data_IF_519963458017
#
_entry.id   IF_519963458017
#
_cell.length_a   1.000
_cell.length_b   1.000
_cell.length_c   1.000
_cell.angle_alpha   90.00
_cell.angle_beta   90.00
_cell.angle_gamma   90.00
#
_symmetry.space_group_name_H-M   'P 1'
#
loop_
_entity.id
_entity.type
_entity.pdbx_description
1 polymer ?
#
# COMPACT_ATOMS: atom_id res chain seq x y z
N UNK A 1 -1.80 52.12 -29.79
CA UNK A 1 -0.78 50.76 -29.40
C UNK A 1 -0.57 50.38 -27.83
N UNK A 2 -0.61 51.36 -27.10
CA UNK A 2 0.03 51.14 -25.75
C UNK A 2 -1.52 50.24 -24.94
N UNK A 3 -2.40 50.33 -25.39
CA UNK A 3 -3.38 49.08 -24.61
C UNK A 3 -2.90 48.07 -24.98
N UNK A 4 -2.64 47.27 -26.05
CA UNK A 4 -2.46 45.96 -27.20
C UNK A 4 -1.50 45.41 -25.90
N UNK A 5 -0.45 45.80 -25.95
CA UNK A 5 0.84 45.20 -25.10
C UNK A 5 0.81 45.03 -23.51
N UNK A 6 -0.24 45.82 -22.94
CA UNK A 6 -0.70 45.34 -21.77
C UNK A 6 -1.60 44.33 -21.33
N UNK A 7 -2.65 44.04 -22.57
CA UNK A 7 -3.39 42.70 -22.44
C UNK A 7 -3.25 41.59 -23.16
N UNK A 8 -1.56 41.96 -23.58
CA UNK A 8 -1.35 40.27 -24.08
C UNK A 8 -0.20 39.76 -23.06
N UNK A 9 0.24 40.88 -22.12
CA UNK A 9 1.12 40.43 -21.12
C UNK A 9 0.30 39.67 -19.98
N UNK A 10 -0.73 40.45 -19.37
CA UNK A 10 -1.29 40.01 -18.24
C UNK A 10 -2.46 38.64 -18.91
N UNK A 11 -3.15 38.68 -19.84
CA UNK A 11 -3.67 37.43 -20.32
C UNK A 11 -2.85 36.50 -20.71
N UNK A 12 -1.39 36.63 -21.11
CA UNK A 12 -1.10 35.07 -21.50
C UNK A 12 -0.42 34.61 -20.22
N UNK A 13 -0.06 35.55 -19.36
CA UNK A 13 0.67 35.03 -18.06
C UNK A 13 -0.23 34.45 -17.15
N UNK A 14 -1.74 34.73 -17.37
CA UNK A 14 -3.02 34.02 -16.28
C UNK A 14 -3.10 33.11 -16.72
N UNK A 15 -3.14 32.82 -18.25
CA UNK A 15 -3.19 31.75 -19.14
C UNK A 15 -2.58 30.59 -18.59
N UNK A 16 -1.16 30.71 -18.53
CA UNK A 16 0.14 29.87 -18.36
C UNK A 16 -0.28 29.57 -16.31
N UNK A 17 -0.16 31.05 -15.78
CA UNK A 17 -0.30 30.21 -14.41
C UNK A 17 -1.67 29.44 -14.04
N UNK A 18 -2.93 29.81 -14.90
CA UNK A 18 -4.35 29.04 -14.60
C UNK A 18 -3.85 27.47 -15.64
N UNK A 19 -3.44 27.09 -16.36
CA UNK A 19 -2.95 25.76 -17.02
C UNK A 19 -1.93 25.24 -16.09
N UNK A 20 -2.56 24.09 -15.19
CA UNK A 20 -1.34 23.56 -14.06
C UNK A 20 -0.98 22.07 -14.77
N UNK A 21 -0.43 21.93 -16.42
CA UNK A 21 -0.49 20.78 -16.69
C UNK A 21 0.66 20.64 -17.79
N UNK A 22 1.62 20.39 -17.04
CA UNK A 22 2.69 20.17 -18.02
C UNK A 22 2.75 18.73 -18.35
N UNK A 23 2.42 18.58 -19.90
CA UNK A 23 2.78 17.26 -20.43
C UNK A 23 4.84 17.26 -20.56
N UNK A 24 5.05 16.51 -19.94
CA UNK A 24 6.61 16.27 -19.85
C UNK A 24 7.08 15.73 -21.35
N UNK A 25 8.12 16.75 -22.09
CA UNK A 25 8.33 16.39 -23.45
C UNK A 25 8.72 17.47 -23.80
N UNK A 26 9.32 18.27 -23.84
CA UNK A 26 10.45 19.04 -24.60
C UNK A 26 10.92 20.82 -24.21
N UNK A 27 11.17 20.71 -22.88
CA UNK A 27 11.02 21.90 -21.61
C UNK A 27 12.41 22.86 -21.88
N UNK A 28 13.24 22.18 -22.26
CA UNK A 28 14.79 22.64 -21.82
C UNK A 28 15.14 23.87 -23.30
N UNK A 29 14.40 23.69 -24.36
CA UNK A 29 14.62 24.73 -25.39
C UNK A 29 14.08 26.43 -24.78
N UNK A 30 13.39 25.92 -23.83
CA UNK A 30 11.68 27.37 -23.96
C UNK A 30 12.42 28.44 -22.50
N UNK A 31 13.40 28.22 -21.98
CA UNK A 31 13.63 28.81 -20.91
C UNK A 31 14.72 29.62 -21.01
N UNK A 32 15.69 29.88 -22.03
CA UNK A 32 16.54 30.25 -22.48
C UNK A 32 15.97 31.85 -23.30
N UNK A 33 14.87 31.57 -23.84
CA UNK A 33 14.59 32.88 -24.53
C UNK A 33 13.90 34.21 -24.40
N UNK A 34 13.73 33.52 -22.77
CA UNK A 34 12.92 34.47 -21.43
C UNK A 34 14.13 35.50 -21.30
N UNK A 35 14.84 34.84 -20.49
CA UNK A 35 16.33 35.77 -20.01
C UNK A 35 16.71 37.25 -21.15
N UNK A 36 16.63 36.81 -22.42
CA UNK A 36 17.09 37.54 -23.56
C UNK A 36 15.95 38.40 -24.30
N UNK A 37 15.06 38.63 -23.73
CA UNK A 37 13.91 39.34 -23.50
C UNK A 37 13.77 40.21 -22.53
N UNK A 38 14.69 40.05 -21.10
CA UNK A 38 14.56 40.59 -20.30
C UNK A 38 15.31 41.99 -20.19
N UNK A 39 16.67 40.87 -20.28
CA UNK A 39 17.79 42.27 -21.08
C UNK A 39 17.28 43.39 -22.05
N UNK A 40 16.80 43.15 -23.21
CA UNK A 40 16.29 43.90 -24.19
C UNK A 40 15.55 45.06 -23.57
N UNK A 41 15.02 44.55 -22.91
CA UNK A 41 13.92 45.93 -22.23
C UNK A 41 14.38 46.52 -21.19
N UNK A 42 15.52 46.19 -20.29
CA UNK A 42 16.42 47.13 -19.46
C UNK A 42 17.23 48.42 -19.98
N UNK A 43 17.53 47.74 -21.50
CA UNK A 43 18.40 49.04 -22.06
C UNK A 43 17.07 49.66 -22.56
N UNK A 44 16.04 50.03 -22.81
CA UNK A 44 15.19 50.70 -23.38
C UNK A 44 14.64 51.90 -22.84
N UNK A 45 14.52 51.15 -21.45
CA UNK A 45 14.60 51.63 -20.21
C UNK A 45 15.43 52.75 -19.84
N UNK A 46 16.67 52.48 -19.95
CA UNK A 46 17.98 53.61 -19.46
C UNK A 46 18.22 54.76 -20.25
N UNK A 47 17.30 55.31 -21.48
CA UNK A 47 17.63 56.05 -22.34
C UNK A 47 16.01 57.24 -22.57
N UNK A 48 15.54 57.48 -21.70
CA UNK A 48 13.86 58.38 -21.24
C UNK A 48 13.79 59.82 -21.07
N UNK A 49 13.53 60.64 -21.36
CA UNK A 49 13.92 61.92 -20.50
C UNK A 49 12.71 62.40 -19.85
N UNK A 50 12.49 63.03 -18.92
CA UNK A 50 11.58 63.21 -17.87
C UNK A 50 10.13 64.05 -18.07
N UNK A 51 9.10 63.49 -18.14
CA UNK A 51 7.80 63.80 -18.30
C UNK A 51 7.01 62.74 -17.36
N UNK A 52 5.03 63.59 -17.27
CA UNK A 52 4.90 62.36 -16.04
C UNK A 52 4.72 60.93 -17.40
N UNK A 53 5.05 60.88 -18.43
CA UNK A 53 5.00 59.70 -19.23
C UNK A 53 6.47 58.77 -19.07
N UNK A 54 7.27 59.46 -18.55
CA UNK A 54 8.55 59.00 -17.95
C UNK A 54 8.29 58.00 -16.71
N UNK A 55 7.51 58.69 -15.94
CA UNK A 55 7.52 58.04 -14.74
C UNK A 55 6.35 56.80 -14.70
N UNK A 56 5.17 56.73 -15.36
CA UNK A 56 4.59 55.52 -15.22
C UNK A 56 5.39 54.57 -16.32
N UNK A 57 6.54 54.93 -17.36
CA UNK A 57 7.81 53.56 -17.48
C UNK A 57 8.29 53.52 -16.46
N UNK A 58 9.17 54.37 -15.63
CA UNK A 58 9.69 53.96 -14.57
C UNK A 58 8.59 53.03 -13.47
N UNK A 59 7.85 53.34 -13.36
CA UNK A 59 6.54 52.62 -12.97
C UNK A 59 6.54 50.90 -12.84
N UNK A 60 5.84 50.97 -14.15
CA UNK A 60 5.61 49.76 -15.20
C UNK A 60 7.22 48.97 -15.30
N UNK A 61 8.61 49.26 -15.32
CA UNK A 61 9.82 48.86 -15.48
C UNK A 61 9.88 48.38 -13.70
N UNK A 62 9.65 48.72 -12.92
CA UNK A 62 9.62 48.41 -11.49
C UNK A 62 8.77 47.26 -11.45
N UNK A 63 7.83 46.97 -11.56
CA UNK A 63 6.70 46.29 -11.47
C UNK A 63 7.30 44.83 -12.10
N UNK A 64 7.56 45.19 -13.65
CA UNK A 64 8.40 44.32 -14.55
C UNK A 64 9.66 43.82 -14.31
N UNK A 65 10.39 44.18 -13.47
CA UNK A 65 11.69 43.73 -12.87
C UNK A 65 11.19 42.73 -11.73
N UNK A 66 10.10 43.12 -10.84
CA UNK A 66 9.80 43.06 -9.72
C UNK A 66 9.11 41.27 -9.92
N UNK A 67 8.28 41.38 -11.13
CA UNK A 67 7.70 39.98 -12.18
C UNK A 67 8.71 39.19 -12.05
N UNK A 68 9.91 39.61 -13.13
CA UNK A 68 10.93 38.91 -14.07
C UNK A 68 11.76 38.22 -12.41
N UNK A 69 11.80 38.92 -11.18
CA UNK A 69 12.38 38.14 -10.44
C UNK A 69 11.71 37.04 -9.67
N UNK A 70 10.49 37.45 -9.34
CA UNK A 70 9.72 36.49 -8.65
C UNK A 70 9.76 35.05 -9.89
N UNK A 71 9.79 35.38 -11.23
CA UNK A 71 10.04 34.31 -11.87
C UNK A 71 10.70 33.21 -11.89
N UNK A 72 12.28 33.84 -12.00
CA UNK A 72 13.56 33.65 -11.89
C UNK A 72 13.54 32.79 -10.96
N UNK A 73 13.20 33.45 -9.34
CA UNK A 73 13.01 32.48 -8.25
C UNK A 73 12.30 30.83 -8.25
N UNK A 74 11.14 31.15 -8.73
CA UNK A 74 10.20 29.98 -9.39
C UNK A 74 10.61 29.16 -10.27
N UNK A 75 11.56 29.23 -11.16
CA UNK A 75 12.52 28.80 -12.08
C UNK A 75 13.57 28.16 -11.37
N UNK A 76 14.17 28.94 -10.36
CA UNK A 76 15.25 27.96 -9.63
C UNK A 76 14.69 26.93 -9.02
N UNK A 77 13.33 27.09 -7.73
CA UNK A 77 12.69 26.09 -7.24
C UNK A 77 12.51 25.09 -8.24
N UNK A 78 11.85 25.19 -9.23
CA UNK A 78 11.59 24.46 -9.98
C UNK A 78 12.80 23.50 -10.70
N UNK A 79 13.48 23.75 -10.97
CA UNK A 79 14.68 23.19 -11.45
C UNK A 79 15.24 22.60 -10.50
N UNK A 80 15.36 22.85 -8.82
CA UNK A 80 16.06 22.05 -7.85
C UNK A 80 14.73 21.06 -7.53
N UNK A 81 13.55 20.67 -7.80
CA UNK A 81 12.75 20.10 -7.85
C UNK A 81 13.05 18.77 -8.55
N UNK A 82 13.19 19.39 -10.09
CA UNK A 82 13.89 18.26 -11.30
C UNK A 82 14.84 17.57 -11.18
N UNK A 83 15.92 18.30 -10.53
CA UNK A 83 17.20 17.76 -10.20
C UNK A 83 16.99 16.59 -9.03
N UNK A 84 16.18 16.73 -8.18
CA UNK A 84 15.90 15.73 -6.83
C UNK A 84 15.30 14.91 -7.35
N UNK A 85 13.97 15.01 -7.88
CA UNK A 85 13.43 13.87 -8.84
C UNK A 85 13.93 12.94 -9.62
N UNK A 86 14.99 13.59 -10.43
CA UNK A 86 15.78 12.93 -11.37
C UNK A 86 16.53 11.55 -10.55
N UNK A 87 17.38 12.45 -9.39
CA UNK A 87 18.07 11.59 -8.19
C UNK A 87 17.51 10.69 -7.94
N UNK A 88 15.74 10.93 -7.52
CA UNK A 88 14.93 10.00 -6.68
C UNK A 88 14.45 8.96 -8.09
N UNK A 89 14.78 9.09 -9.20
CA UNK A 89 14.04 8.10 -10.00
C UNK A 89 14.68 6.82 -10.40
N UNK A 90 16.42 7.78 -10.73
CA UNK A 90 17.68 6.94 -10.20
C UNK A 90 17.89 5.65 -9.38
N UNK A 91 17.86 6.31 -8.37
CA UNK A 91 17.84 5.21 -6.91
C UNK A 91 17.01 4.39 -6.56
N UNK A 92 15.19 4.88 -7.63
CA UNK A 92 14.70 4.18 -7.51
C UNK A 92 14.72 2.45 -8.42
N UNK A 93 15.41 3.23 -9.99
CA UNK A 93 15.78 2.18 -10.87
C UNK A 93 16.80 0.97 -10.45
N UNK A 94 17.45 1.95 -9.83
CA UNK A 94 18.85 0.62 -9.27
C UNK A 94 18.22 0.11 -8.00
N UNK A 95 17.18 0.16 -7.43
CA UNK A 95 16.41 -0.60 -6.38
C UNK A 95 15.61 -1.52 -6.84
N UNK A 96 14.98 -1.05 -8.35
CA UNK A 96 14.28 -1.93 -8.63
C UNK A 96 15.01 -3.09 -9.27
N UNK A 97 16.35 -3.08 -9.79
CA UNK A 97 16.86 -4.09 -10.47
C UNK A 97 17.24 -4.67 -9.69
N UNK A 98 18.10 -4.79 -8.39
CA UNK A 98 18.76 -4.86 -7.40
C UNK A 98 17.33 -5.90 -6.81
N UNK A 99 15.73 -5.71 -6.72
CA UNK A 99 14.72 -6.41 -6.58
C UNK A 99 14.43 -7.50 -7.52
N UNK A 100 15.08 -6.93 -9.09
CA UNK A 100 14.76 -8.01 -9.92
C UNK A 100 15.45 -9.02 -9.67
N UNK A 101 16.67 -9.11 -10.01
CA UNK A 101 17.70 -10.20 -10.27
C UNK A 101 17.40 -11.11 -8.46
N UNK A 102 17.36 -12.20 -8.85
CA UNK A 102 17.13 -13.25 -8.15
C UNK A 102 18.57 -13.82 -7.17
N UNK A 103 19.97 -13.55 -8.23
CA UNK A 103 21.06 -13.63 -7.76
C UNK A 103 21.44 -12.67 -7.38
N UNK A 104 21.44 -11.73 -6.53
CA UNK A 104 21.90 -10.59 -6.12
C UNK A 104 22.96 -10.74 -5.30
N UNK A 105 24.07 -9.90 -4.76
CA UNK A 105 25.23 -9.88 -4.07
C UNK A 105 24.74 -9.98 -3.01
N UNK A 106 26.16 -9.70 -1.76
CA UNK A 106 25.57 -9.44 -0.95
C UNK A 106 25.82 -7.87 -0.45
N UNK A 107 26.43 -7.65 -1.61
CA UNK A 107 26.40 -6.02 -1.44
C UNK A 107 25.05 -5.30 -1.60
N UNK A 108 24.42 -5.81 -2.87
CA UNK A 108 23.20 -5.12 -3.61
C UNK A 108 22.24 -5.33 -2.47
N UNK A 109 22.26 -6.62 -1.37
CA UNK A 109 21.64 -7.15 -0.46
C UNK A 109 21.52 -5.99 0.56
N UNK A 110 22.73 -5.56 0.59
CA UNK A 110 22.93 -4.51 1.76
C UNK A 110 22.67 -2.49 1.56
N UNK A 111 22.54 -2.94 0.23
CA UNK A 111 22.79 -1.90 -0.65
C UNK A 111 20.58 -1.38 -0.79
N UNK A 112 20.16 -2.50 -1.21
CA UNK A 112 18.35 -2.79 -0.72
C UNK A 112 17.77 -2.34 0.31
N UNK A 113 18.55 -3.01 1.24
CA UNK A 113 18.24 -3.09 2.79
C UNK A 113 18.28 -1.84 3.29
N UNK A 114 19.81 -1.12 3.17
CA UNK A 114 20.00 0.69 3.40
C UNK A 114 18.95 1.58 2.81
N UNK A 115 18.36 0.88 1.63
CA UNK A 115 17.43 2.15 0.94
C UNK A 115 16.35 1.71 1.68
N UNK A 116 15.53 0.25 1.72
CA UNK A 116 14.78 0.18 2.53
C UNK A 116 14.52 0.90 3.69
N UNK A 117 15.56 1.20 4.97
CA UNK A 117 15.67 1.20 5.98
C UNK A 117 15.41 3.25 6.20
N UNK A 118 16.37 3.56 5.19
CA UNK A 118 16.29 4.99 5.05
C UNK A 118 15.21 5.53 4.66
N UNK A 119 14.01 5.12 3.47
CA UNK A 119 12.77 5.22 3.13
C UNK A 119 12.00 5.37 4.05
N UNK A 120 12.18 4.15 5.39
CA UNK A 120 11.08 3.88 6.02
C UNK A 120 11.13 5.02 7.40
N UNK A 121 9.85 5.66 7.27
CA UNK A 121 9.64 6.59 8.01
C UNK A 121 8.74 6.57 9.54
N UNK A 122 8.82 4.70 10.03
CA UNK A 122 8.48 4.23 10.90
C UNK A 122 9.24 3.96 11.90
N UNK A 123 9.28 4.38 13.38
CA UNK A 123 9.93 4.24 14.19
C UNK A 123 10.35 2.56 15.19
N UNK A 124 9.21 2.30 15.13
CA UNK A 124 8.86 0.81 15.35
C UNK A 124 9.88 -0.36 14.23
N UNK A 125 9.50 -0.17 12.97
CA UNK A 125 10.52 -0.93 11.66
C UNK A 125 12.22 -0.47 12.36
N UNK A 126 12.45 0.69 12.72
CA UNK A 126 13.56 0.93 12.36
C UNK A 126 14.22 0.45 14.24
N UNK A 127 12.97 0.57 15.35
CA UNK A 127 13.68 -0.47 16.21
C UNK A 127 13.61 -2.06 15.74
N UNK A 128 12.97 -2.19 15.70
CA UNK A 128 13.16 -3.88 14.86
C UNK A 128 14.15 -4.06 14.47
N UNK A 129 14.31 -3.65 13.56
CA UNK A 129 15.48 -3.85 13.03
C UNK A 129 17.11 -4.10 13.38
N UNK A 130 16.88 -2.70 14.47
CA UNK A 130 18.44 -2.57 15.43
C UNK A 130 18.49 -3.62 16.34
N UNK A 131 17.28 -4.35 16.59
CA UNK A 131 17.25 -5.30 17.73
C UNK A 131 17.36 -6.59 17.17
N UNK A 132 17.01 -7.16 16.02
CA UNK A 132 16.98 -8.31 15.33
C UNK A 132 17.95 -9.07 14.11
N UNK A 133 18.21 -7.44 13.54
CA UNK A 133 19.25 -7.73 12.62
C UNK A 133 18.99 -8.76 11.48
N UNK A 134 18.18 -8.92 11.09
CA UNK A 134 17.44 -9.75 10.69
C UNK A 134 17.74 -9.85 8.53
N UNK A 135 19.01 -9.23 8.26
CA UNK A 135 18.92 -9.00 7.06
C UNK A 135 18.66 -10.75 6.20
N UNK A 136 18.43 -11.75 6.44
CA UNK A 136 18.04 -12.80 5.55
C UNK A 136 16.87 -12.71 5.65
N UNK A 137 16.31 -12.66 6.84
CA UNK A 137 14.61 -12.77 6.79
C UNK A 137 14.23 -11.47 5.80
N UNK A 138 14.38 -10.41 5.68
CA UNK A 138 13.99 -9.05 4.89
C UNK A 138 14.89 -9.50 3.52
N UNK A 139 15.54 -10.70 3.11
CA UNK A 139 15.45 -10.92 1.69
C UNK A 139 14.63 -11.81 1.14
N UNK A 140 14.87 -12.67 2.14
CA UNK A 140 13.44 -13.93 1.92
C UNK A 140 12.15 -13.24 1.78
N UNK A 141 11.58 -12.37 2.56
CA UNK A 141 10.75 -11.47 2.15
C UNK A 141 10.55 -10.55 0.80
N UNK A 142 11.46 -10.10 0.31
CA UNK A 142 11.42 -9.11 -0.90
C UNK A 142 11.34 -10.08 -1.63
N UNK A 143 12.32 -11.74 -1.86
CA UNK A 143 12.03 -12.20 -2.67
C UNK A 143 10.66 -13.06 -3.03
N UNK A 144 9.72 -13.42 -2.08
CA UNK A 144 8.56 -13.92 -1.57
C UNK A 144 7.87 -12.79 -2.44
N UNK A 145 7.94 -11.42 -2.40
CA UNK A 145 6.96 -10.24 -2.76
C UNK A 145 7.49 -9.97 -4.15
N UNK A 146 8.79 -10.32 -5.04
CA UNK A 146 8.95 -10.21 -6.10
C UNK A 146 8.22 -11.30 -6.84
N UNK A 147 8.29 -12.51 -5.98
CA UNK A 147 7.19 -13.86 -7.05
C UNK A 147 5.85 -13.14 -7.17
N UNK A 148 5.40 -12.53 -5.93
CA UNK A 148 3.89 -12.01 -6.21
C UNK A 148 3.96 -11.07 -7.11
N UNK A 149 4.83 -10.22 -7.36
CA UNK A 149 4.87 -9.05 -7.93
C UNK A 149 4.49 -9.71 -9.63
N UNK A 150 5.18 -10.91 -9.98
CA UNK A 150 5.47 -11.49 -11.26
C UNK A 150 3.97 -11.79 -11.66
N UNK A 151 3.68 -12.40 -10.22
CA UNK A 151 2.15 -13.05 -10.39
C UNK A 151 1.14 -11.89 -11.26
N UNK A 152 1.05 -11.20 -10.11
CA UNK A 152 0.60 -9.80 -10.67
C UNK A 152 0.47 -9.38 -12.41
N UNK A 153 1.82 -8.79 -12.44
CA UNK A 153 2.30 -8.87 -14.09
C UNK A 153 1.78 -9.79 -15.06
N UNK A 154 1.70 -10.92 -14.99
CA UNK A 154 1.23 -12.39 -15.59
C UNK A 154 -0.28 -12.39 -15.66
N UNK A 155 -0.81 -12.27 -14.51
CA UNK A 155 -2.48 -12.05 -14.49
C UNK A 155 -3.11 -10.88 -15.18
N UNK A 156 -2.84 -9.80 -15.24
CA UNK A 156 -3.09 -8.74 -15.95
C UNK A 156 -2.70 -8.84 -17.84
N UNK A 157 -1.31 -9.45 -17.91
CA UNK A 157 -1.36 -9.43 -19.34
C UNK A 157 -1.83 -10.29 -20.48
N UNK A 158 -2.19 -11.13 -19.68
CA UNK A 158 -3.72 -11.95 -20.00
C UNK A 158 -5.35 -11.38 -20.37
N UNK A 159 -5.51 -10.40 -19.39
CA UNK A 159 -6.29 -9.51 -19.56
C UNK A 159 -6.79 -8.60 -20.47
N UNK A 160 -5.79 -8.05 -21.48
CA UNK A 160 -5.87 -7.28 -22.34
C UNK A 160 -6.10 -5.98 -22.15
N UNK A 161 -6.62 -5.32 -20.82
CA UNK A 161 -6.70 -3.51 -20.46
C UNK A 161 -5.76 -3.44 -20.02
N UNK A 162 -6.04 -1.82 -20.86
CA UNK A 162 -4.80 -0.58 -20.51
C UNK A 162 -4.58 -0.11 -19.01
N UNK A 163 -3.21 -0.36 -18.88
CA UNK A 163 -2.29 0.17 -18.27
C UNK A 163 -1.61 1.07 -17.16
N UNK A 164 -2.60 1.81 -16.66
CA UNK A 164 -2.70 2.51 -15.64
C UNK A 164 -3.34 2.68 -14.62
N UNK A 165 -2.20 2.01 -13.15
CA UNK A 165 -3.01 2.36 -11.89
C UNK A 165 -3.73 0.84 -11.25
N UNK A 166 -2.88 -0.29 -11.25
CA UNK A 166 -3.34 -1.19 -10.74
C UNK A 166 -3.50 -1.40 -8.84
N UNK A 167 -4.88 -1.46 -8.84
CA UNK A 167 -5.25 -1.64 -7.62
C UNK A 167 -5.77 -3.34 -7.51
N UNK A 168 -5.05 -3.98 -6.41
CA UNK A 168 -4.81 -5.35 -6.57
C UNK A 168 -5.40 -5.45 -4.96
N UNK A 169 -6.18 -7.15 -4.35
CA UNK A 169 -6.20 -7.58 -3.58
C UNK A 169 -5.34 -8.24 -3.17
N UNK A 170 -4.36 -7.88 -1.91
CA UNK A 170 -2.99 -9.22 -1.91
C UNK A 170 -3.63 -10.17 -0.44
N UNK A 171 -3.95 -11.12 -0.77
CA UNK A 171 -4.29 -12.07 0.46
C UNK A 171 -3.20 -12.66 1.24
N UNK A 172 -2.89 -12.00 2.07
CA UNK A 172 -1.61 -12.83 2.55
C UNK A 172 -1.79 -13.57 3.89
N UNK A 173 -1.62 -15.16 3.67
CA UNK A 173 -2.39 -16.48 4.15
C UNK A 173 -1.04 -16.90 5.29
N UNK A 174 -1.62 -16.94 6.49
CA UNK A 174 -0.30 -17.19 7.61
C UNK A 174 -0.79 -17.83 8.92
N UNK A 175 -0.14 -18.52 10.04
CA UNK A 175 -0.54 -18.20 10.97
C UNK A 175 -0.88 -16.75 11.29
N UNK A 176 -1.20 -16.59 12.58
CA UNK A 176 -1.45 -15.49 13.37
C UNK A 176 -1.15 -15.32 14.86
N UNK A 177 -1.12 -14.31 16.06
CA UNK A 177 -1.30 -14.18 17.13
C UNK A 177 -1.63 -12.64 17.20
N UNK A 178 -1.36 -12.60 18.31
CA UNK A 178 -1.55 -10.74 19.20
C UNK A 178 -0.70 -11.01 20.14
N UNK A 179 0.31 -10.24 20.43
CA UNK A 179 1.19 -10.03 21.78
C UNK A 179 1.12 -8.38 21.60
N UNK A 180 1.78 -8.45 23.03
CA UNK A 180 2.28 -6.76 23.57
C UNK A 180 3.43 -6.64 23.59
N UNK A 181 4.21 -5.14 22.89
CA UNK A 181 2.88 -3.99 23.31
C UNK A 181 1.88 -3.55 22.03
N UNK A 182 1.20 -3.29 22.33
CA UNK A 182 0.35 -2.32 20.89
C UNK A 182 1.24 -1.21 20.43
N UNK A 183 1.02 -1.70 18.98
CA UNK A 183 1.40 -0.42 17.87
C UNK A 183 0.54 0.34 17.38
N UNK A 184 1.17 1.30 16.35
CA UNK A 184 0.14 2.42 15.66
C UNK A 184 -0.63 1.13 14.83
N UNK A 185 -1.76 1.53 14.09
CA UNK A 185 -2.26 0.90 12.88
C UNK A 185 -1.40 1.11 11.82
N UNK A 186 -1.02 2.23 11.49
CA UNK A 186 -0.28 3.30 10.85
C UNK A 186 0.92 2.32 10.17
N UNK A 187 1.18 1.69 11.23
CA UNK A 187 2.62 0.83 10.40
C UNK A 187 2.40 -0.35 10.12
N UNK A 188 1.19 -0.61 9.91
CA UNK A 188 0.61 -1.80 8.80
C UNK A 188 0.57 -1.13 7.81
N UNK A 189 0.59 0.08 7.07
CA UNK A 189 0.17 1.07 5.94
C UNK A 189 1.62 2.05 5.71
N UNK A 190 2.69 1.21 5.66
CA UNK A 190 3.83 2.28 5.42
C UNK A 190 4.00 3.52 4.87
N UNK A 191 3.75 2.90 3.52
CA UNK A 191 3.57 3.53 2.16
C UNK A 191 2.20 3.96 1.97
N UNK A 192 2.00 4.56 0.92
CA UNK A 192 0.28 5.26 0.46
C UNK A 192 -0.03 4.21 -0.75
N UNK A 193 0.73 3.45 -1.36
CA UNK A 193 0.43 2.46 -1.92
C UNK A 193 -0.12 0.80 -1.74
N UNK A 194 0.30 0.84 -0.24
CA UNK A 194 -1.02 -0.08 0.56
C UNK A 194 -2.14 0.76 0.77
N UNK A 195 -3.18 0.44 1.19
CA UNK A 195 -4.50 1.51 0.37
C UNK A 195 -4.99 1.40 1.94
N UNK A 196 -5.29 -0.07 2.08
CA UNK A 196 -5.55 -0.59 3.39
C UNK A 196 -5.02 -1.67 4.04
N UNK A 197 -5.70 -2.33 4.99
CA UNK A 197 -4.78 -3.62 5.81
C UNK A 197 -6.39 -3.87 6.27
N UNK A 198 -6.49 -5.15 5.94
CA UNK A 198 -8.09 -5.19 6.73
C UNK A 198 -7.68 -6.80 7.30
N UNK A 199 -8.37 -6.90 8.63
CA UNK A 199 -8.33 -8.08 9.87
C UNK A 199 -9.65 -8.20 9.70
N UNK A 200 -10.17 -9.73 9.39
CA UNK A 200 -11.08 -10.42 9.16
C UNK A 200 -11.54 -11.35 10.86
N UNK A 201 -10.74 -11.98 11.39
CA UNK A 201 -11.07 -12.62 12.64
C UNK A 201 -11.00 -11.13 13.74
N UNK A 202 -11.87 -11.32 15.17
CA UNK A 202 -11.75 -10.64 16.16
C UNK A 202 -10.48 -11.00 16.75
N UNK A 203 -10.03 -10.28 17.82
CA UNK A 203 -9.05 -10.38 18.69
C UNK A 203 -9.66 -11.95 19.70
N UNK A 204 -8.10 -12.29 19.38
CA UNK A 204 -8.21 -13.73 20.61
C UNK A 204 -9.00 -14.77 20.12
N UNK A 205 -9.10 -14.83 18.31
CA UNK A 205 -9.82 -15.67 17.23
C UNK A 205 -9.44 -16.51 16.57
N UNK A 206 -9.30 -17.74 16.70
CA UNK A 206 -8.64 -18.93 15.43
C UNK A 206 -9.24 -18.80 14.25
N UNK A 207 -8.55 -18.76 13.26
CA UNK A 207 -9.46 -18.56 11.67
C UNK A 207 -9.22 -20.13 11.08
N UNK A 208 -10.73 -20.66 11.06
CA UNK A 208 -10.87 -21.75 10.34
C UNK A 208 -10.00 -22.21 8.99
N UNK A 209 -10.15 -22.91 8.47
CA UNK A 209 -9.49 -22.89 6.51
C UNK A 209 -10.90 -22.98 5.86
N UNK A 210 -11.84 -22.86 6.34
CA UNK A 210 -13.44 -22.14 5.20
C UNK A 210 -13.43 -21.17 5.55
N UNK A 211 -13.46 -20.08 6.63
CA UNK A 211 -12.93 -18.92 6.34
C UNK A 211 -12.06 -18.29 5.85
N UNK A 212 -11.13 -18.73 5.90
CA UNK A 212 -9.45 -18.68 4.83
C UNK A 212 -9.84 -18.68 3.66
N UNK A 213 -10.57 -19.79 2.93
CA UNK A 213 -10.85 -20.21 1.76
C UNK A 213 -12.10 -18.50 1.79
N UNK A 214 -13.42 -18.72 2.02
CA UNK A 214 -14.25 -17.86 1.53
C UNK A 214 -12.97 -16.34 1.36
N UNK A 215 -12.43 -15.62 2.57
CA UNK A 215 -11.72 -14.87 2.64
C UNK A 215 -10.95 -14.54 1.20
N UNK A 216 -10.06 -15.25 0.92
CA UNK A 216 -9.07 -15.72 0.34
C UNK A 216 -9.81 -15.39 -1.41
N UNK A 217 -10.86 -16.17 -1.56
CA UNK A 217 -11.98 -16.26 -2.44
C UNK A 217 -13.15 -14.87 -2.89
N UNK A 218 -12.93 -14.38 -1.71
CA UNK A 218 -14.05 -13.45 -1.94
C UNK A 218 -15.19 -13.06 -1.79
N UNK A 219 -15.63 -14.64 -1.10
CA UNK A 219 -17.25 -15.08 -1.17
C UNK A 219 -17.64 -14.71 0.48
N UNK A 220 -16.44 -14.31 1.05
CA UNK A 220 -16.75 -14.51 2.13
C UNK A 220 -17.09 -12.77 2.63
N UNK A 221 -18.38 -12.23 2.98
CA UNK A 221 -18.60 -10.94 3.63
C UNK A 221 -18.77 -11.09 5.07
N UNK A 222 -18.89 -9.73 5.96
CA UNK A 222 -19.12 -9.92 7.00
C UNK A 222 -19.99 -10.19 8.17
N UNK A 223 -21.30 -10.52 7.40
CA UNK A 223 -22.43 -11.36 7.53
C UNK A 223 -22.43 -12.80 7.56
N UNK A 224 -21.55 -13.44 6.51
CA UNK A 224 -21.01 -14.57 6.41
C UNK A 224 -20.72 -15.10 7.83
N UNK A 225 -19.73 -13.90 8.66
CA UNK A 225 -19.07 -14.91 10.17
C UNK A 225 -19.65 -15.68 11.14
N UNK A 226 -18.99 -17.09 11.36
CA UNK A 226 -20.05 -17.92 12.33
C UNK A 226 -19.26 -17.94 13.25
N UNK A 227 -19.14 -18.26 14.69
CA UNK A 227 -18.45 -18.38 15.30
C UNK A 227 -18.61 -19.72 16.26
N UNK A 228 -17.95 -21.05 16.48
CA UNK A 228 -17.65 -21.79 17.01
C UNK A 228 -17.00 -22.75 18.45
N UNK A 229 -16.89 -23.15 19.07
CA UNK A 229 -15.83 -23.16 20.19
C UNK A 229 -15.15 -24.19 18.88
N UNK A 230 -13.34 -24.42 19.23
CA UNK A 230 -12.47 -25.00 18.47
C UNK A 230 -11.93 -26.02 19.30
N UNK A 231 -12.71 -25.94 20.46
CA UNK A 231 -11.64 -27.11 21.53
C UNK A 231 -12.77 -28.19 21.41
N UNK A 232 -14.15 -28.12 20.94
CA UNK A 232 -15.18 -29.73 20.73
C UNK A 232 -16.00 -29.51 21.36
N UNK A 233 -16.65 -30.65 21.40
CA UNK A 233 -17.62 -31.30 22.23
C UNK A 233 -16.90 -31.77 23.88
N UNK A 234 -16.65 -30.48 24.29
CA UNK A 234 -16.01 -30.46 25.91
C UNK A 234 -16.36 -28.61 26.60
N UNK A 235 -16.05 -27.95 26.05
CA UNK A 235 -16.79 -26.28 25.68
C UNK A 235 -17.79 -26.04 26.98
N UNK A 236 -17.10 -25.59 27.98
CA UNK A 236 -18.01 -25.23 29.27
C UNK A 236 -19.49 -24.12 28.57
N UNK A 237 -18.70 -23.34 27.98
CA UNK A 237 -19.28 -22.23 26.86
C UNK A 237 -20.28 -22.82 25.47
N UNK A 238 -22.04 -22.68 26.01
CA UNK A 238 -22.31 -22.90 25.27
C UNK A 238 -22.29 -22.01 23.84
N UNK A 239 -23.01 -22.69 22.81
CA UNK A 239 -22.59 -21.79 21.34
C UNK A 239 -22.46 -20.30 21.24
N UNK A 240 -23.58 -19.69 22.35
CA UNK A 240 -24.16 -18.44 22.20
C UNK A 240 -22.98 -17.91 23.12
N UNK A 241 -21.86 -18.29 23.60
CA UNK A 241 -20.82 -17.33 24.56
C UNK A 241 -19.65 -17.17 23.71
N UNK A 242 -19.63 -17.92 22.34
CA UNK A 242 -18.43 -17.83 21.73
C UNK A 242 -18.72 -16.47 20.44
N UNK A 243 -19.93 -16.29 20.52
CA UNK A 243 -20.41 -15.12 19.70
C UNK A 243 -19.94 -13.83 20.12
N UNK A 244 -18.65 -12.79 19.37
CA UNK A 244 -18.76 -11.53 20.04
C UNK A 244 -19.71 -10.71 20.33
N UNK A 245 -19.99 -10.16 21.35
CA UNK A 245 -20.93 -9.07 21.82
C UNK A 245 -21.03 -7.90 20.84
N UNK A 246 -19.83 -7.44 20.49
CA UNK A 246 -18.89 -6.40 19.86
C UNK A 246 -18.91 -5.81 18.65
N UNK A 247 -19.52 -7.30 17.99
CA UNK A 247 -19.06 -7.58 16.06
C UNK A 247 -19.22 -6.33 15.84
N UNK A 248 -18.71 -5.13 14.65
CA UNK A 248 -19.42 -4.41 14.02
C UNK A 248 -19.69 -5.04 12.43
N UNK A 249 -20.66 -4.07 12.01
CA UNK A 249 -21.49 -5.00 10.42
C UNK A 249 -19.67 -4.98 8.91
N UNK A 250 -18.79 -3.89 9.82
CA UNK A 250 -17.56 -4.21 8.70
C UNK A 250 -16.67 -5.00 9.25
N UNK A 251 -15.47 -4.77 7.97
CA UNK A 251 -14.42 -5.68 8.54
C UNK A 251 -13.32 -4.35 9.15
N UNK A 252 -12.68 -5.20 10.00
CA UNK A 252 -11.68 -4.16 10.84
C UNK A 252 -10.63 -3.55 9.66
N UNK A 253 -10.69 -1.97 9.44
CA UNK A 253 -10.24 -1.76 8.56
C UNK A 253 -8.41 -0.58 9.39
N UNK A 254 -7.34 -1.49 8.77
CA UNK A 254 -6.24 -0.47 10.01
C UNK A 254 -5.72 0.69 8.94
N UNK A 255 -6.61 0.92 8.16
CA UNK A 255 -6.59 2.45 7.90
C UNK A 255 -7.18 3.76 8.94
N UNK A 256 -8.45 3.38 9.85
CA UNK A 256 -9.20 3.75 10.16
C UNK A 256 -8.78 3.87 11.87
N UNK A 257 -8.41 2.63 12.23
CA UNK A 257 -7.55 2.29 13.36
C UNK A 257 -6.45 3.32 13.84
N UNK A 258 -6.78 3.22 15.42
CA UNK A 258 -5.83 3.78 16.34
C UNK A 258 -4.60 3.00 16.65
N UNK A 259 -4.28 2.95 17.94
CA UNK A 259 -3.31 1.36 18.58
C UNK A 259 -4.31 0.10 18.54
N UNK A 260 -3.50 -0.33 18.06
CA UNK A 260 -3.41 -2.22 17.75
C UNK A 260 -2.33 -2.97 18.35
N UNK A 261 -3.04 -4.24 18.80
CA UNK A 261 -1.96 -5.13 19.53
C UNK A 261 -1.22 -5.07 18.17
N UNK A 262 0.08 -5.79 18.61
CA UNK A 262 1.18 -6.34 17.86
C UNK A 262 0.80 -7.29 17.20
N UNK A 263 0.19 -7.37 16.08
CA UNK A 263 -0.03 -8.82 15.06
C UNK A 263 1.63 -9.73 14.70
N UNK A 264 1.75 -10.73 15.27
CA UNK A 264 2.43 -11.34 14.90
C UNK A 264 2.31 -12.62 13.94
N UNK A 265 2.88 -12.91 12.70
CA UNK A 265 2.32 -14.09 11.70
C UNK A 265 3.86 -14.70 11.93
N UNK A 266 3.60 -15.72 11.14
CA UNK A 266 4.14 -17.17 11.56
C UNK A 266 3.78 -18.09 9.93
N UNK A 267 5.11 -18.54 9.82
CA UNK A 267 5.18 -19.61 8.46
C UNK A 267 4.35 -20.52 8.07
N UNK A 268 3.57 -21.07 7.52
CA UNK A 268 2.86 -22.50 7.13
C UNK A 268 3.72 -23.58 6.73
N UNK A 269 4.10 -24.56 7.98
CA UNK A 269 4.64 -25.44 7.39
C UNK A 269 4.41 -26.32 6.50
N UNK A 270 4.30 -26.39 4.96
CA UNK A 270 4.43 -27.04 4.40
C UNK A 270 4.80 -28.74 3.93
N UNK A 271 4.85 -29.52 3.79
CA UNK A 271 3.56 -30.14 3.81
C UNK A 271 2.51 -30.45 5.20
N UNK A 272 3.00 -30.28 6.41
CA UNK A 272 2.59 -31.02 7.72
C UNK A 272 1.69 -29.72 8.16
N UNK A 273 1.13 -29.01 7.61
CA UNK A 273 0.17 -27.57 7.85
C UNK A 273 -1.56 -28.09 7.62
N UNK A 274 -1.88 -28.45 8.51
CA UNK A 274 -3.14 -29.05 8.37
C UNK A 274 -4.47 -28.05 8.29
N UNK A 275 -4.10 -26.44 8.42
CA UNK A 275 -4.34 -25.28 7.57
C UNK A 275 -4.15 -25.03 6.26
N UNK A 276 -3.15 -25.40 5.84
CA UNK A 276 -2.83 -25.22 4.60
C UNK A 276 -3.50 -26.87 3.36
N UNK A 277 -3.00 -27.58 4.10
CA UNK A 277 -3.70 -29.04 3.58
C UNK A 277 -5.09 -28.66 3.19
N UNK A 278 -6.16 -28.40 4.13
CA UNK A 278 -7.50 -28.03 4.08
C UNK A 278 -7.60 -26.94 3.07
N UNK A 279 -6.82 -25.88 2.92
CA UNK A 279 -7.14 -25.17 2.54
C UNK A 279 -7.26 -25.46 0.97
N UNK A 280 -6.06 -25.63 0.55
CA UNK A 280 -5.95 -26.57 -1.03
C UNK A 280 -6.83 -27.51 -1.21
N UNK A 281 -7.74 -28.33 -0.27
CA UNK A 281 -8.45 -29.62 -0.10
C UNK A 281 -9.84 -28.10 -1.00
N UNK A 282 -10.28 -27.44 -0.27
CA UNK A 282 -11.26 -26.29 -0.38
C UNK A 282 -11.18 -25.89 -2.22
N UNK A 283 -9.59 -25.82 -1.96
CA UNK A 283 -9.45 -25.24 -3.91
C UNK A 283 -9.70 -26.08 -4.66
N UNK A 284 -9.11 -27.32 -4.98
CA UNK A 284 -9.33 -28.12 -5.33
C UNK A 284 -11.04 -28.23 -5.60
N UNK A 285 -11.53 -28.41 -5.00
CA UNK A 285 -13.05 -28.77 -4.80
C UNK A 285 -14.02 -27.58 -5.51
N UNK A 286 -13.80 -26.33 -4.77
CA UNK A 286 -14.43 -25.36 -5.09
C UNK A 286 -13.99 -24.09 -5.99
N UNK A 287 -12.86 -24.40 -6.29
CA UNK A 287 -12.29 -23.59 -7.10
C UNK A 287 -10.93 -22.25 -6.88
N UNK A 288 -10.25 -21.56 -7.61
CA UNK A 288 -9.26 -20.67 -7.29
C UNK A 288 -10.03 -19.35 -6.88
N UNK A 289 -8.80 -18.66 -6.52
CA UNK A 289 -9.20 -16.65 -6.25
C UNK A 289 -10.07 -16.26 -7.26
N UNK A 290 -11.03 -15.49 -7.22
CA UNK A 290 -11.63 -14.37 -8.21
C UNK A 290 -10.80 -13.66 -9.07
N UNK A 291 -11.11 -13.25 -9.66
CA UNK A 291 -10.11 -12.24 -10.42
C UNK A 291 -9.51 -10.81 -9.75
N UNK A 292 -8.30 -10.05 -9.61
CA UNK A 292 -8.25 -9.27 -9.33
C UNK A 292 -7.41 -9.69 -7.81
N UNK A 293 -7.39 -10.87 -7.26
CA UNK A 293 -6.99 -11.42 -6.27
C UNK A 293 -5.74 -12.31 -6.26
N UNK A 294 -4.87 -12.01 -5.24
CA UNK A 294 -3.73 -12.38 -4.74
C UNK A 294 -2.98 -13.02 -4.00
N UNK A 295 -3.24 -14.52 -3.92
CA UNK A 295 -2.91 -15.11 -2.62
C UNK A 295 -1.30 -15.28 -2.66
N UNK A 296 -0.61 -14.63 -1.35
CA UNK A 296 0.44 -14.46 -0.80
C UNK A 296 0.57 -15.79 0.28
N UNK A 297 0.54 -17.32 0.82
CA UNK A 297 1.12 -18.11 1.31
C UNK A 297 2.46 -17.64 2.05
N UNK A 298 2.99 -17.39 3.49
CA UNK A 298 3.40 -17.08 4.11
C UNK A 298 4.42 -18.24 4.13
N UNK A 299 5.49 -18.76 3.01
CA UNK A 299 6.16 -19.70 3.26
C UNK A 299 7.77 -19.70 2.72
N UNK A 300 8.64 -19.49 3.84
CA UNK A 300 9.93 -19.14 3.40
C UNK A 300 10.76 -20.21 3.45
N UNK A 301 10.75 -21.53 2.51
CA UNK A 301 11.97 -22.34 1.94
C UNK A 301 11.47 -23.69 3.45
N UNK A 302 10.41 -23.33 4.06
CA UNK A 302 10.40 -24.71 5.04
C UNK A 302 10.50 -24.27 6.38
N UNK A 303 11.24 -22.69 6.75
CA UNK A 303 11.60 -22.69 7.44
C UNK A 303 10.64 -22.08 8.66
N UNK A 304 10.37 -22.33 9.72
CA UNK A 304 10.06 -21.91 10.75
C UNK A 304 10.16 -20.25 11.59
N UNK A 305 9.56 -19.24 10.93
CA UNK A 305 9.74 -18.15 10.99
C UNK A 305 8.37 -17.51 11.86
N UNK A 306 8.60 -16.73 13.07
CA UNK A 306 7.40 -15.84 13.67
C UNK A 306 8.13 -14.18 13.46
N UNK A 307 7.52 -13.09 12.81
CA UNK A 307 7.55 -11.74 12.95
C UNK A 307 6.78 -10.99 12.60
N UNK A 308 6.57 -9.88 13.37
CA UNK A 308 5.82 -8.81 13.15
C UNK A 308 5.25 -8.81 12.18
N UNK A 309 3.57 -8.46 11.73
CA UNK A 309 3.11 -8.07 10.50
C UNK A 309 3.52 -6.95 9.63
N UNK A 310 3.74 -6.13 10.46
CA UNK A 310 4.52 -4.97 10.19
C UNK A 310 5.68 -4.72 9.73
N UNK A 311 6.19 -5.66 9.97
CA UNK A 311 8.00 -5.94 9.01
C UNK A 311 7.24 -6.78 7.49
N UNK A 312 6.26 -7.58 7.56
CA UNK A 312 6.20 -7.72 6.37
C UNK A 312 5.36 -7.27 5.42
N UNK A 313 4.71 -5.81 6.17
CA UNK A 313 3.78 -5.32 5.03
C UNK A 313 4.59 -3.70 4.49
N UNK A 314 5.72 -3.29 5.55
CA UNK A 314 6.80 -2.89 5.17
C UNK A 314 7.51 -3.56 3.95
N UNK A 315 8.12 -4.68 3.39
CA UNK A 315 8.96 -4.67 2.95
C UNK A 315 8.25 -5.26 1.65
N UNK A 316 6.64 -5.96 1.98
CA UNK A 316 5.50 -5.21 0.77
C UNK A 316 5.42 -4.80 0.24
N UNK A 317 5.36 -3.04 0.97
CA UNK A 317 5.05 -2.07 0.38
C UNK A 317 6.20 -1.42 -0.27
N UNK A 318 7.36 -1.69 0.40
CA UNK A 318 9.03 -1.19 -0.76
C UNK A 318 8.93 -2.18 -2.00
N UNK A 319 8.61 -3.53 -2.60
CA UNK A 319 8.49 -3.77 -3.15
C UNK A 319 7.18 -3.22 -4.23
N UNK A 320 6.04 -3.35 -3.94
CA UNK A 320 5.09 -2.39 -4.59
C UNK A 320 5.41 -0.78 -4.95
N UNK A 321 5.71 -0.50 -4.05
CA UNK A 321 6.11 1.00 -4.09
C UNK A 321 6.82 0.68 -5.31
N UNK A 322 8.52 0.56 -5.71
CA UNK A 322 9.61 0.53 -6.91
C UNK A 322 8.33 -0.24 -7.96
N UNK A 323 7.46 -1.04 -7.94
CA UNK A 323 6.59 -1.64 -8.91
C UNK A 323 5.56 -0.40 -9.04
N UNK A 324 5.12 0.15 -8.24
CA UNK A 324 4.11 1.63 -8.66
C UNK A 324 2.55 0.94 -8.84
N UNK A 325 2.38 -0.40 -7.96
CA UNK A 325 1.06 -1.53 -7.84
C UNK A 325 0.42 -0.83 -6.45
N UNK A 326 -0.83 -0.41 -6.52
CA UNK A 326 -1.49 -0.28 -5.43
C UNK A 326 -1.57 -1.52 -4.65
N UNK A 327 -2.72 -1.53 -3.67
CA UNK A 327 -2.56 -2.44 -3.27
C UNK A 327 -3.89 -2.23 -1.35
N UNK A 328 -4.68 -3.28 -1.64
CA UNK A 328 -5.53 -3.71 -0.22
C UNK A 328 -4.95 -4.87 0.31
N UNK A 329 -4.47 -5.18 1.37
CA UNK A 329 -4.23 -6.02 1.83
C UNK A 329 -5.24 -6.38 3.22
N UNK A 330 -5.21 -8.18 2.53
CA UNK A 330 -6.16 -8.93 3.53
C UNK A 330 -5.46 -10.02 4.40
N UNK A 331 -5.07 -9.54 5.72
CA UNK A 331 -4.90 -10.61 6.81
C UNK A 331 -5.73 -12.19 6.71
N UNK A 332 -5.14 -13.17 6.22
CA UNK A 332 -6.13 -14.13 6.68
C UNK A 332 -5.11 -15.33 7.31
N UNK A 333 -5.26 -14.97 8.91
CA UNK A 333 -4.74 -15.19 9.98
C UNK A 333 -5.58 -15.86 11.20
N UNK A 334 -5.20 -16.28 11.96
CA UNK A 334 -5.43 -16.48 13.39
C UNK A 334 -5.09 -14.96 14.13
N UNK A 335 -5.90 -14.80 15.35
CA UNK A 335 -5.38 -13.34 16.03
C UNK A 335 -5.54 -14.15 17.83
N UNK A 336 -5.42 -15.32 18.01
CA UNK A 336 -5.15 -15.71 19.44
C UNK A 336 -4.08 -14.27 19.99
N UNK A 337 -5.25 -14.21 21.71
CA UNK A 337 -3.78 -13.49 22.09
C UNK A 337 -2.48 -14.91 23.05
N UNK A 338 -1.67 -14.43 22.49
CA UNK A 338 -0.04 -15.27 22.89
C UNK A 338 0.23 -14.35 23.99
N UNK A 339 -0.02 -13.00 24.48
CA UNK A 339 0.65 -12.62 25.43
C UNK A 339 0.86 -13.26 26.67
N UNK A 340 2.20 -13.31 27.18
CA UNK A 340 2.58 -14.45 28.29
C UNK A 340 2.53 -14.02 29.91
N UNK A 341 2.62 -12.43 29.91
CA UNK A 341 2.58 -11.80 31.28
C UNK A 341 1.73 -11.04 31.39
N UNK A 342 0.91 -10.70 30.57
CA UNK A 342 0.14 -9.99 30.70
C UNK A 342 -0.71 -10.04 29.73
N UNK A 343 -1.60 -10.30 29.71
CA UNK A 343 -2.71 -10.04 29.03
C UNK A 343 -3.45 -8.88 28.35
N UNK A 344 -3.92 -8.35 27.11
CA UNK A 344 -4.64 -7.46 26.96
C UNK A 344 -6.30 -7.54 27.96
N UNK A 345 -6.32 -5.90 28.27
CA UNK A 345 -7.41 -5.54 28.67
C UNK A 345 -8.71 -6.04 28.07
N UNK A 346 -9.44 -6.75 28.09
CA UNK A 346 -10.57 -7.01 27.27
C UNK A 346 -11.61 -6.27 26.99
N UNK A 347 -11.52 -4.81 27.58
CA UNK A 347 -12.58 -3.75 27.14
C UNK A 347 -11.19 -3.07 26.10
N UNK A 348 -10.02 -2.57 25.84
CA UNK A 348 -9.20 -2.13 25.10
C UNK A 348 -9.61 -3.03 23.52
N UNK A 349 -9.46 -4.77 23.91
CA UNK A 349 -9.29 -5.33 22.36
C UNK A 349 -11.31 -5.15 21.76
N UNK A 350 -12.23 -5.11 22.68
CA UNK A 350 -13.52 -5.02 22.05
C UNK A 350 -13.77 -3.44 21.72
N UNK A 351 -12.97 -2.57 22.08
CA UNK A 351 -13.40 -1.39 22.13
C UNK A 351 -12.50 -0.92 20.76
N UNK A 352 -11.26 -1.43 20.08
CA UNK A 352 -10.78 -1.59 18.91
C UNK A 352 -11.63 -1.99 17.70
N UNK A 353 -11.75 -3.41 17.90
CA UNK A 353 -12.53 -3.82 16.80
C UNK A 353 -13.60 -4.68 17.83
N UNK A 354 -12.94 -6.41 18.40
CA UNK A 354 -14.06 -6.80 18.64
C UNK A 354 -13.00 -8.05 19.61
N UNK A 355 -13.35 -8.70 20.70
CA UNK A 355 -13.02 -9.51 21.32
C UNK A 355 -13.43 -10.64 21.61
N UNK A 356 -13.23 -11.93 21.16
CA UNK A 356 -14.14 -13.48 21.69
C UNK A 356 -13.29 -14.34 22.98
N UNK A 357 -14.35 -15.11 23.27
CA UNK A 357 -13.52 -15.67 24.33
C UNK A 357 -12.58 -17.10 23.91
N UNK A 358 -11.93 -16.93 25.08
CA UNK A 358 -10.53 -18.28 24.83
C UNK A 358 -11.18 -20.03 23.93
N UNK A 359 -10.53 -19.86 23.07
CA UNK A 359 -10.40 -21.34 22.20
C UNK A 359 -12.14 -20.77 20.94
N UNK A 360 -12.41 -19.88 20.75
CA UNK A 360 -13.48 -19.11 19.90
C UNK A 360 -12.89 -19.90 18.11
N UNK A 361 -13.34 -19.99 17.93
CA UNK A 361 -13.08 -20.04 16.05
C UNK A 361 -13.77 -19.09 15.36
N UNK A 362 -13.67 -18.90 14.52
CA UNK A 362 -14.34 -18.48 13.31
C UNK A 362 -14.53 -19.14 12.11
N UNK A 363 -15.33 -19.43 11.53
CA UNK A 363 -15.76 -20.19 10.27
C UNK A 363 -16.93 -19.47 9.53
N UNK A 364 -17.08 -19.74 8.21
CA UNK A 364 -18.18 -19.32 7.30
C UNK A 364 -19.47 -19.94 6.94
N UNK A 365 -20.57 -19.26 7.52
CA UNK A 365 -21.88 -20.18 7.39
C UNK A 365 -22.12 -19.92 5.64
N UNK A 366 -22.28 -21.37 5.08
CA UNK A 366 -22.59 -22.23 3.29
C UNK A 366 -22.09 -20.75 2.50
N UNK A 367 -20.89 -20.68 2.19
CA UNK A 367 -20.14 -19.73 1.43
C UNK A 367 -20.14 -20.85 0.03
N UNK A 368 -21.05 -21.62 -0.48
CA UNK A 368 -20.91 -22.65 -1.66
C UNK A 368 -20.42 -21.65 -3.04
N UNK A 369 -19.83 -21.79 -3.55
CA UNK A 369 -19.71 -21.18 -5.05
C UNK A 369 -20.68 -22.44 -5.75
N UNK A 370 -21.91 -21.49 -6.75
CA UNK A 370 -22.12 -22.37 -7.64
C UNK A 370 -21.17 -23.16 -8.89
N UNK A 371 -21.10 -24.88 -8.32
CA UNK A 371 -20.20 -25.79 -8.60
C UNK A 371 -19.92 -25.32 -9.89
N UNK A 372 -21.07 -24.75 -10.90
CA UNK A 372 -20.60 -24.36 -12.28
C UNK A 372 -21.04 -23.00 -12.76
N UNK A 373 -19.84 -22.33 -12.36
CA UNK A 373 -20.61 -20.75 -13.08
C UNK A 373 -20.86 -20.38 -14.66
N UNK A 374 -20.42 -21.43 -15.46
CA UNK A 374 -20.93 -21.48 -16.85
C UNK A 374 -22.16 -21.91 -17.33
N UNK A 375 -22.39 -23.17 -16.18
CA UNK A 375 -23.89 -23.88 -16.45
C UNK A 375 -24.69 -23.04 -16.16
N UNK A 376 -24.50 -22.14 -14.94
CA UNK A 376 -25.32 -21.44 -14.39
C UNK A 376 -26.00 -20.00 -15.32
N UNK A 377 -24.82 -19.40 -15.83
CA UNK A 377 -24.64 -18.31 -16.81
C UNK A 377 -25.44 -19.04 -18.51
N UNK A 378 -25.26 -20.10 -18.23
CA UNK A 378 -25.96 -20.70 -19.57
C UNK A 378 -27.51 -20.94 -19.21
N UNK A 379 -27.52 -21.31 -18.21
CA UNK A 379 -28.61 -22.16 -17.61
C UNK A 379 -29.73 -20.82 -17.74
N UNK A 380 -28.97 -19.63 -16.82
CA UNK A 380 -29.94 -18.15 -16.87
C UNK A 380 -30.23 -17.59 -18.44
N UNK A 381 -29.01 -17.67 -18.83
CA UNK A 381 -29.20 -17.02 -20.45
C UNK A 381 -30.39 -18.12 -20.95
N UNK A 382 -30.68 -19.10 -20.94
CA UNK A 382 -31.97 -20.09 -21.81
C UNK A 382 -32.98 -19.82 -21.23
N UNK A 383 -33.49 -19.44 -19.84
CA UNK A 383 -34.43 -19.08 -19.43
C UNK A 383 -35.05 -17.63 -19.40
N UNK A 384 -33.92 -16.11 -19.74
CA UNK A 384 -34.42 -15.22 -20.05
C UNK A 384 -34.45 -14.88 -21.46
#
# INVERSE_FOLDING_TARGET
>A
SQQLITKISVTGMKTVLKGGGMLVGGAIGKAFALNEAIDSWTDLIKNSNVTEASQSLRDTAKAIRKISKALRDQFKDMKQMLEKMEEEQCEQAKVKRIIENPNRSPEEERELLRYAIEACQIKEVQQWWNENQGIETFIKLVELFRLMKNQIINKSNEDKTNYFGWEVDIIFFAHGSITQPTIPASCLRPWPNIQDVLLYSPWNCLLRADAAYGIVTGLMQPWHRSFICASGSGCRNCYEGHWPRKLPSVWNSMKEAGLIPNIMVSTITDPKDGAWTTFVDLTAEYGTPRRGRILVPFILGGQKVTIPFFIVTWVMSLVLFIFRIKATVHLAACLGDESTWCKFPREFLEHQYSYTVDGTGMTAQSMWPITHPDLYRNLQAMFN
#
